data_IF_214246056556
#
_entry.id   IF_214246056556
#
_cell.length_a   1.000
_cell.length_b   1.000
_cell.length_c   1.000
_cell.angle_alpha   90.00
_cell.angle_beta   90.00
_cell.angle_gamma   90.00
#
_symmetry.space_group_name_H-M   'P 1'
#
loop_
_entity.id
_entity.type
_entity.pdbx_description
1 polymer ?
#
# COMPACT_ATOMS: atom_id res chain seq x y z
N UNK A 1 0.16 -21.10 -19.03
CA UNK A 1 1.04 -20.15 -18.97
C UNK A 1 0.31 -19.83 -17.66
N UNK A 2 1.46 -19.21 -17.05
CA UNK A 2 0.90 -18.13 -15.81
C UNK A 2 0.66 -17.01 -16.30
N UNK A 3 -0.70 -16.67 -15.87
CA UNK A 3 -0.91 -15.02 -16.32
C UNK A 3 0.25 -13.97 -15.58
N UNK A 4 0.67 -13.90 -14.72
CA UNK A 4 1.70 -13.39 -13.88
C UNK A 4 2.58 -14.07 -13.30
N UNK A 5 3.92 -13.23 -13.47
CA UNK A 5 5.50 -13.94 -13.34
C UNK A 5 5.82 -13.75 -12.01
N UNK A 6 5.13 -12.98 -11.21
CA UNK A 6 5.87 -12.43 -9.97
C UNK A 6 4.32 -12.93 -9.00
N UNK A 7 4.62 -14.21 -8.45
CA UNK A 7 3.72 -14.32 -7.00
C UNK A 7 4.37 -15.08 -5.88
N UNK A 8 4.58 -14.41 -4.70
CA UNK A 8 4.68 -14.58 -3.35
C UNK A 8 3.77 -14.81 -2.35
N UNK A 9 3.63 -15.68 -1.73
CA UNK A 9 2.71 -16.27 -1.07
C UNK A 9 2.89 -17.41 0.19
N UNK A 10 2.44 -17.90 1.07
CA UNK A 10 2.31 -18.76 1.69
C UNK A 10 2.38 -20.39 1.21
N UNK A 11 2.56 -21.65 1.90
CA UNK A 11 2.70 -22.37 1.58
C UNK A 11 0.96 -23.00 1.09
N UNK A 12 0.04 -22.40 1.71
CA UNK A 12 -1.67 -22.85 2.16
C UNK A 12 -1.96 -21.53 1.20
N UNK A 13 -1.54 -20.53 0.93
CA UNK A 13 -2.05 -19.97 -0.48
C UNK A 13 -2.97 -19.24 0.37
N UNK A 14 -2.89 -18.73 1.47
CA UNK A 14 -4.02 -18.31 2.50
C UNK A 14 -3.13 -16.64 2.88
N UNK A 15 -1.99 -16.17 2.75
CA UNK A 15 -1.50 -14.96 2.18
C UNK A 15 -0.74 -14.63 1.06
N UNK A 16 -0.74 -13.53 0.19
CA UNK A 16 -0.26 -13.15 -0.62
C UNK A 16 0.50 -11.46 -0.79
N UNK A 17 1.83 -12.32 -0.50
CA UNK A 17 2.68 -10.75 -0.31
C UNK A 17 2.68 -9.58 -1.52
N UNK A 18 2.94 -10.71 -2.77
CA UNK A 18 3.05 -9.58 -3.95
C UNK A 18 2.51 -10.64 -5.00
N UNK A 19 2.19 -10.00 -6.10
CA UNK A 19 1.69 -10.87 -6.98
C UNK A 19 1.67 -9.82 -8.85
N UNK A 20 2.15 -10.24 -9.65
CA UNK A 20 2.31 -8.97 -11.06
C UNK A 20 3.10 -9.10 -12.12
N UNK A 21 3.34 -8.49 -12.85
CA UNK A 21 3.98 -8.83 -14.08
C UNK A 21 5.61 -8.18 -14.48
N UNK A 22 6.67 -8.69 -14.51
CA UNK A 22 8.28 -8.04 -14.43
C UNK A 22 7.78 -7.09 -15.92
N UNK A 23 8.27 -5.73 -15.79
CA UNK A 23 8.65 -4.80 -16.47
C UNK A 23 9.94 -3.90 -16.17
N UNK A 24 10.34 -3.79 -17.29
CA UNK A 24 11.26 -2.41 -16.87
C UNK A 24 11.02 -1.16 -16.19
N UNK A 25 10.09 -1.01 -16.62
CA UNK A 25 9.50 0.44 -15.94
C UNK A 25 8.32 -0.02 -15.49
N UNK A 26 8.49 -0.36 -14.58
CA UNK A 26 7.66 -1.00 -13.08
C UNK A 26 6.46 -0.27 -12.45
N UNK A 27 5.17 -0.48 -12.28
CA UNK A 27 4.07 0.46 -11.31
C UNK A 27 3.73 -0.19 -10.32
N UNK A 28 4.33 0.19 -8.88
CA UNK A 28 3.98 -0.54 -8.09
C UNK A 28 2.67 -0.29 -7.35
N UNK A 29 1.94 -0.66 -6.89
CA UNK A 29 0.74 -0.53 -6.31
C UNK A 29 0.35 -0.92 -4.56
N UNK A 30 0.08 0.03 -4.12
CA UNK A 30 -0.45 -0.75 -3.00
C UNK A 30 -2.19 -0.35 -2.44
N UNK A 31 -2.51 -1.16 -2.57
CA UNK A 31 -3.70 -1.89 -2.13
C UNK A 31 -3.69 -1.97 -0.10
N UNK A 32 -5.05 -2.70 0.32
CA UNK A 32 -5.23 -3.05 1.45
C UNK A 32 -5.54 -4.41 1.54
N UNK A 33 -5.67 -5.25 1.16
CA UNK A 33 -5.60 -6.81 1.26
C UNK A 33 -6.00 -7.49 0.02
N UNK A 34 -5.42 -8.58 -0.27
CA UNK A 34 -5.28 -9.33 -1.34
C UNK A 34 -6.67 -10.22 -0.97
N UNK A 35 -7.23 -10.38 -2.20
CA UNK A 35 -8.54 -11.14 -2.23
C UNK A 35 -8.07 -11.91 -3.23
N UNK A 36 -8.88 -12.45 -4.67
CA UNK A 36 -9.09 -13.66 -4.91
C UNK A 36 -8.02 -14.31 -6.02
N UNK A 37 -7.07 -12.94 -6.92
CA UNK A 37 -5.82 -13.32 -7.91
C UNK A 37 -4.94 -14.04 -7.16
N UNK A 38 -4.27 -15.10 -8.42
CA UNK A 38 -3.31 -15.78 -8.40
C UNK A 38 -2.42 -15.41 -9.52
N UNK A 39 -1.10 -16.07 -9.61
CA UNK A 39 -0.68 -16.10 -10.81
C UNK A 39 -1.13 -16.70 -11.97
N UNK A 40 -2.15 -17.58 -11.72
CA UNK A 40 -2.81 -18.32 -13.30
C UNK A 40 -4.27 -17.58 -13.10
N UNK A 41 -4.43 -16.62 -12.45
CA UNK A 41 -5.88 -15.81 -12.52
C UNK A 41 -6.00 -14.48 -11.71
N UNK A 42 -6.56 -13.12 -12.65
CA UNK A 42 -6.24 -12.07 -12.48
C UNK A 42 -7.93 -12.17 -11.69
N UNK A 43 -8.40 -11.17 -10.93
CA UNK A 43 -9.60 -10.61 -10.25
C UNK A 43 -9.78 -9.64 -11.17
N UNK A 44 -11.15 -9.07 -10.59
CA UNK A 44 -11.44 -7.86 -11.40
C UNK A 44 -10.57 -6.38 -10.92
N UNK A 45 -9.95 -6.63 -9.92
CA UNK A 45 -9.43 -4.86 -9.36
C UNK A 45 -7.55 -5.77 -10.34
N UNK A 46 -7.27 -6.41 -10.02
CA UNK A 46 -5.89 -6.86 -11.02
C UNK A 46 -6.05 -6.61 -12.21
N UNK A 47 -7.18 -6.90 -13.16
CA UNK A 47 -7.78 -6.92 -14.54
C UNK A 47 -7.13 -4.72 -14.65
N UNK A 48 -8.41 -4.50 -13.92
CA UNK A 48 -7.90 -2.98 -13.80
C UNK A 48 -6.58 -2.26 -13.97
N UNK A 49 -5.66 -2.59 -12.79
CA UNK A 49 -4.56 -2.39 -11.97
C UNK A 49 -3.82 -2.96 -13.48
N UNK A 50 -3.34 -3.64 -14.29
CA UNK A 50 -2.69 -3.91 -15.49
C UNK A 50 -3.31 -2.99 -16.80
N UNK A 51 -4.80 -2.39 -17.07
CA UNK A 51 -4.87 -1.53 -17.95
C UNK A 51 -4.27 -0.01 -17.55
N UNK A 52 -4.37 -0.33 -16.22
CA UNK A 52 -4.13 1.38 -15.71
C UNK A 52 -2.60 1.34 -16.33
N UNK A 53 -2.18 0.39 -15.56
CA UNK A 53 -0.21 0.74 -15.82
C UNK A 53 0.02 0.56 -17.32
N UNK A 54 -0.53 -0.49 -18.23
CA UNK A 54 -0.54 -0.06 -19.73
C UNK A 54 -0.64 1.29 -20.17
N UNK A 55 -2.02 1.58 -19.82
CA UNK A 55 -2.26 2.92 -20.77
C UNK A 55 -1.15 4.02 -19.87
N UNK A 56 -0.87 3.78 -18.64
CA UNK A 56 0.36 4.79 -18.37
C UNK A 56 1.82 4.72 -18.81
N UNK A 57 1.68 4.08 -19.37
CA UNK A 57 3.18 2.96 -20.21
C UNK A 57 4.10 2.61 -19.04
N UNK A 58 3.44 1.96 -18.33
CA UNK A 58 4.39 1.14 -17.43
C UNK A 58 3.98 -0.27 -18.49
N UNK A 59 5.45 -1.13 -18.19
CA UNK A 59 5.29 -2.29 -18.51
C UNK A 59 5.24 -3.44 -18.22
N UNK A 60 5.30 -3.50 -16.86
CA UNK A 60 4.71 -4.10 -15.56
C UNK A 60 4.40 -3.18 -14.51
N UNK A 61 4.31 -4.06 -13.12
CA UNK A 61 3.12 -3.90 -12.16
C UNK A 61 3.56 -4.52 -11.15
N UNK A 62 3.52 -4.43 -10.09
CA UNK A 62 3.32 -5.05 -9.06
C UNK A 62 2.60 -5.11 -7.58
N UNK A 63 1.52 -5.52 -7.31
CA UNK A 63 0.34 -5.59 -6.12
C UNK A 63 1.06 -5.84 -5.50
N UNK A 64 0.93 -5.01 -4.39
CA UNK A 64 1.54 -5.22 -2.79
C UNK A 64 0.02 -4.36 -1.81
N UNK A 65 -0.15 -5.15 -0.54
CA UNK A 65 -0.95 -4.83 0.24
C UNK A 65 -0.66 -4.64 1.67
N UNK A 66 -1.22 -3.45 2.55
CA UNK A 66 -0.65 -3.58 3.92
C UNK A 66 -0.94 -4.78 4.49
N UNK A 67 -1.85 -5.46 4.38
CA UNK A 67 -2.16 -6.58 5.07
C UNK A 67 -1.70 -7.78 4.06
N UNK A 68 -0.98 -9.27 4.29
CA UNK A 68 -0.89 -9.87 3.23
C UNK A 68 -1.86 -10.79 3.19
N UNK A 69 -2.80 -11.06 4.32
CA UNK A 69 -3.97 -11.66 4.53
C UNK A 69 -5.13 -11.47 3.13
N UNK A 70 -5.21 -13.12 2.49
CA UNK A 70 -6.34 -13.27 1.19
C UNK A 70 -7.45 -13.21 2.06
N UNK A 71 -8.39 -12.03 1.68
CA UNK A 71 -10.09 -12.13 2.07
C UNK A 71 -10.99 -10.85 1.25
N UNK A 72 -11.77 -11.96 0.55
CA UNK A 72 -13.03 -10.99 0.23
C UNK A 72 -13.66 -9.79 0.87
N UNK A 73 -13.88 -9.63 2.13
CA UNK A 73 -14.34 -8.97 3.03
C UNK A 73 -13.55 -8.75 4.09
N UNK A 74 -13.43 -7.11 4.13
CA UNK A 74 -12.72 -6.52 5.46
C UNK A 74 -13.04 -7.03 6.74
N UNK A 75 -14.31 -7.64 7.12
CA UNK A 75 -14.55 -8.05 8.53
C UNK A 75 -13.71 -9.36 8.85
N UNK A 76 -13.61 -10.09 7.58
CA UNK A 76 -12.83 -11.43 7.63
C UNK A 76 -11.48 -11.38 8.15
N UNK A 77 -10.69 -10.33 8.12
CA UNK A 77 -9.45 -9.60 8.69
C UNK A 77 -9.55 -10.19 10.06
N UNK A 78 -8.40 -10.52 10.70
CA UNK A 78 -8.21 -10.67 11.91
C UNK A 78 -8.38 -9.14 13.02
N UNK A 79 -8.96 -8.81 13.94
CA UNK A 79 -9.22 -7.28 14.40
C UNK A 79 -7.34 -7.32 15.24
N UNK A 80 -6.96 -8.01 15.47
CA UNK A 80 -5.61 -8.02 16.10
C UNK A 80 -4.50 -8.45 15.08
N UNK A 81 -3.40 -7.25 15.44
CA UNK A 81 -2.07 -7.53 14.93
C UNK A 81 -1.00 -9.16 15.02
N UNK A 82 -1.09 -9.04 14.10
CA UNK A 82 0.03 -10.25 14.21
C UNK A 82 1.25 -10.00 13.72
N UNK A 83 2.36 -10.01 14.52
CA UNK A 83 4.05 -9.63 14.36
C UNK A 83 4.49 -10.38 12.83
N UNK A 84 4.94 -11.54 13.19
CA UNK A 84 5.21 -12.72 12.01
C UNK A 84 4.86 -12.18 10.84
N UNK A 85 3.32 -12.50 10.60
CA UNK A 85 2.96 -11.86 9.29
C UNK A 85 2.71 -10.59 8.47
N UNK A 86 2.99 -9.72 10.03
CA UNK A 86 3.38 -8.06 9.42
C UNK A 86 4.29 -7.96 8.81
N UNK A 87 5.31 -8.22 9.69
CA UNK A 87 6.85 -7.98 9.79
C UNK A 87 7.28 -8.54 8.14
N UNK A 88 7.40 -9.81 7.77
CA UNK A 88 7.52 -10.41 6.81
C UNK A 88 6.68 -9.58 5.23
N UNK A 89 5.50 -9.07 5.58
CA UNK A 89 4.94 -8.68 4.74
C UNK A 89 5.52 -6.61 4.60
N UNK A 90 6.03 -6.20 5.56
CA UNK A 90 6.38 -4.93 5.24
C UNK A 90 7.86 -5.00 5.06
N UNK A 91 8.80 -6.31 5.37
CA UNK A 91 10.06 -6.56 4.96
C UNK A 91 10.21 -6.36 3.40
N UNK A 92 9.15 -7.14 2.50
CA UNK A 92 8.83 -6.98 1.38
C UNK A 92 8.60 -6.29 0.56
N UNK A 93 7.64 -5.38 1.39
CA UNK A 93 7.32 -4.05 0.76
C UNK A 93 8.18 -3.09 0.83
N UNK A 94 9.23 -3.15 1.80
CA UNK A 94 10.50 -2.18 1.81
C UNK A 94 11.74 -2.84 0.76
N UNK A 95 11.76 -4.04 0.66
CA UNK A 95 12.95 -4.23 -0.23
C UNK A 95 12.25 -3.85 -1.80
N UNK A 96 11.42 -4.46 -2.16
CA UNK A 96 10.66 -3.95 -3.64
C UNK A 96 11.12 -2.11 -3.83
N UNK A 97 10.50 -1.62 -2.51
CA UNK A 97 10.65 0.34 -2.92
C UNK A 97 12.15 0.50 -2.96
N UNK A 98 13.04 -0.07 -2.54
CA UNK A 98 14.15 -0.12 -1.88
C UNK A 98 14.92 -0.02 -3.11
N UNK A 99 15.24 -1.41 -3.95
CA UNK A 99 15.74 -2.06 -4.87
C UNK A 99 15.38 -1.29 -6.12
N UNK A 100 14.14 -0.17 -6.03
CA UNK A 100 13.71 0.61 -7.72
C UNK A 100 14.23 2.07 -7.29
N UNK A 101 15.33 2.43 -8.24
CA UNK A 101 15.94 3.72 -8.56
C UNK A 101 14.73 5.06 -7.82
N UNK A 102 14.10 5.03 -8.62
CA UNK A 102 12.70 5.90 -8.24
C UNK A 102 11.19 5.06 -8.51
N UNK A 103 10.88 4.76 -7.80
CA UNK A 103 9.60 3.66 -7.77
C UNK A 103 8.53 4.80 -7.63
N UNK A 104 7.30 4.22 -8.69
CA UNK A 104 6.32 4.93 -9.36
C UNK A 104 5.47 4.18 -8.49
N UNK A 105 4.72 4.90 -7.54
CA UNK A 105 3.73 3.68 -6.49
C UNK A 105 2.36 4.80 -6.08
N UNK A 106 1.82 3.61 -6.89
CA UNK A 106 -0.45 4.17 -6.67
C UNK A 106 -0.28 3.29 -5.65
N UNK A 107 -1.19 4.69 -4.64
CA UNK A 107 -1.78 4.07 -3.69
C UNK A 107 -3.16 4.32 -3.78
N UNK A 108 -3.97 3.18 -3.38
CA UNK A 108 -5.16 2.42 -3.62
C UNK A 108 -6.13 2.00 -2.47
N UNK A 109 -6.08 2.26 -0.97
CA UNK A 109 -6.50 1.59 -0.23
C UNK A 109 -8.29 1.55 0.03
N UNK A 110 -8.41 3.06 -0.44
CA UNK A 110 -9.11 3.84 -0.40
C UNK A 110 -10.06 3.98 1.78
N UNK A 111 -11.37 3.96 1.87
CA UNK A 111 -12.10 4.05 2.97
C UNK A 111 -10.95 3.20 4.15
N UNK A 112 -11.25 2.33 3.64
CA UNK A 112 -10.82 0.29 4.48
C UNK A 112 -9.68 0.86 5.07
N UNK A 113 -8.90 2.05 4.65
CA UNK A 113 -7.42 1.82 5.80
C UNK A 113 -8.31 2.09 7.17
N UNK A 114 -9.56 2.69 7.28
CA UNK A 114 -9.72 2.83 8.81
C UNK A 114 -10.42 1.53 9.55
N UNK A 115 -10.43 0.66 8.60
CA UNK A 115 -11.36 -0.96 9.01
C UNK A 115 -10.26 -1.39 10.30
N UNK A 116 -8.81 -1.09 10.51
CA UNK A 116 -7.78 -1.73 11.48
C UNK A 116 -6.76 -1.01 11.58
N UNK A 117 -6.45 -0.95 12.76
CA UNK A 117 -5.68 -0.57 13.28
C UNK A 117 -3.95 -0.66 12.54
N UNK A 118 -3.42 -1.78 12.31
CA UNK A 118 -2.45 -2.41 11.79
C UNK A 118 -2.10 -1.74 10.06
N UNK A 119 -3.49 -1.44 9.38
CA UNK A 119 -2.47 -0.69 8.33
C UNK A 119 -2.47 0.18 8.39
N UNK A 120 -2.99 1.48 9.02
CA UNK A 120 -1.93 2.36 9.64
C UNK A 120 -0.93 2.15 9.76
N UNK A 121 -0.21 0.83 11.13
CA UNK A 121 0.89 1.18 11.17
C UNK A 121 1.35 0.51 9.84
N UNK A 122 1.28 -0.57 9.12
CA UNK A 122 2.31 -0.75 7.93
C UNK A 122 2.49 0.45 7.24
N UNK A 123 1.80 1.47 7.25
CA UNK A 123 2.09 2.65 5.84
C UNK A 123 2.72 3.70 6.76
N UNK A 124 2.82 3.53 7.97
CA UNK A 124 4.17 4.11 8.77
C UNK A 124 5.42 3.95 8.81
N UNK A 125 5.55 2.60 9.25
CA UNK A 125 6.17 1.65 9.26
C UNK A 125 7.10 1.69 7.97
N UNK A 126 6.79 1.44 7.07
CA UNK A 126 6.68 1.40 5.61
C UNK A 126 7.48 2.78 5.10
N UNK A 127 6.76 3.99 5.33
CA UNK A 127 6.95 5.34 5.27
C UNK A 127 8.76 5.77 6.11
N UNK A 128 9.02 5.16 7.71
CA UNK A 128 9.85 5.22 8.23
C UNK A 128 10.84 4.65 7.23
N UNK A 129 10.65 3.20 6.77
CA UNK A 129 12.21 2.33 6.47
C UNK A 129 12.48 2.64 5.20
N UNK A 130 11.62 3.68 4.28
CA UNK A 130 11.95 4.24 3.18
C UNK A 130 12.35 6.16 3.07
N UNK A 131 12.03 6.29 4.45
CA UNK A 131 12.58 7.50 4.72
C UNK A 131 14.09 8.06 4.40
N UNK A 132 14.20 9.50 3.26
CA UNK A 132 15.47 9.38 2.02
C UNK A 132 15.51 8.59 1.21
N UNK A 133 14.23 7.56 0.79
CA UNK A 133 14.11 7.10 -0.75
C UNK A 133 13.69 8.17 -1.40
N UNK A 134 13.99 8.48 -2.83
CA UNK A 134 12.93 9.05 -4.04
C UNK A 134 11.65 8.40 -3.85
N UNK A 135 10.57 8.90 -3.68
CA UNK A 135 9.49 7.69 -3.97
C UNK A 135 8.52 8.71 -4.70
N UNK A 136 7.86 8.02 -5.78
CA UNK A 136 7.13 8.85 -6.28
C UNK A 136 5.35 8.22 -6.10
N UNK A 137 4.92 8.83 -4.72
CA UNK A 137 3.78 8.86 -4.35
C UNK A 137 2.63 9.08 -5.32
N UNK A 138 1.91 8.14 -5.82
CA UNK A 138 0.62 8.91 -6.76
C UNK A 138 -0.74 7.94 -6.02
N UNK A 139 -2.04 8.89 -6.87
CA UNK A 139 -3.12 8.61 -6.70
C UNK A 139 -3.67 8.35 -8.31
N UNK A 140 -4.76 7.78 -8.27
CA UNK A 140 -5.48 7.24 -10.20
C UNK A 140 -6.69 8.26 -9.58
N UNK A 141 -7.14 9.35 -10.29
CA UNK A 141 -8.17 9.91 -10.23
C UNK A 141 -8.33 10.72 -8.67
N UNK A 142 -9.71 11.11 -8.84
CA UNK A 142 -9.50 11.74 -7.40
C UNK A 142 -9.76 11.50 -5.80
N UNK A 143 -9.22 11.52 -5.43
CA UNK A 143 -9.03 11.27 -4.11
C UNK A 143 -11.04 11.01 -3.68
N UNK A 144 -11.04 10.35 -2.37
CA UNK A 144 -12.15 10.04 -1.60
C UNK A 144 -13.06 11.24 -0.87
N UNK A 145 -14.13 11.82 -0.02
CA UNK A 145 -14.08 12.68 0.33
C UNK A 145 -13.26 12.96 1.13
N UNK A 146 -13.09 12.02 2.21
CA UNK A 146 -12.43 11.78 3.56
C UNK A 146 -11.07 12.01 3.10
N UNK A 147 -10.48 11.95 1.83
CA UNK A 147 -8.96 12.24 1.51
C UNK A 147 -8.51 11.02 1.35
N UNK A 148 -8.71 9.58 1.17
CA UNK A 148 -8.35 8.63 0.81
C UNK A 148 -8.26 8.50 -0.77
N UNK A 149 -6.45 8.06 -1.04
CA UNK A 149 -6.41 7.24 -2.36
C UNK A 149 -7.98 6.30 -2.77
N UNK A 150 -8.38 6.47 -3.53
CA UNK A 150 -9.10 5.30 -4.33
C UNK A 150 -8.84 4.01 -4.44
N UNK A 151 -9.69 2.85 -4.06
CA UNK A 151 -9.57 1.46 -4.55
C UNK A 151 -10.01 1.33 -6.17
N UNK A 152 -9.25 0.96 -6.86
CA UNK A 152 -9.18 0.56 -8.32
C UNK A 152 -10.80 -0.19 -8.52
N UNK A 153 -11.19 -0.56 -7.80
CA UNK A 153 -13.04 -1.18 -8.52
C UNK A 153 -13.54 -0.37 -8.80
N UNK A 154 -14.03 0.74 -8.92
CA UNK A 154 -14.73 1.55 -9.21
C UNK A 154 -14.04 2.73 -10.04
N UNK A 155 -13.07 2.68 -10.74
CA UNK A 155 -12.23 3.82 -11.32
C UNK A 155 -12.99 3.96 -12.99
N UNK A 156 -12.76 4.98 -12.63
CA UNK A 156 -12.89 5.39 -14.70
C UNK A 156 -11.61 5.88 -15.38
N UNK A 157 -11.44 5.07 -16.51
CA UNK A 157 -10.26 5.13 -16.79
C UNK A 157 -9.90 6.40 -17.81
N UNK A 158 -10.84 7.15 -17.90
CA UNK A 158 -10.31 8.77 -18.22
C UNK A 158 -9.52 9.41 -17.02
N UNK A 159 -9.43 8.57 -15.69
CA UNK A 159 -8.45 9.56 -15.26
C UNK A 159 -7.12 9.39 -15.39
N UNK A 160 -6.78 10.18 -14.61
CA UNK A 160 -5.14 10.23 -14.76
C UNK A 160 -4.24 9.75 -13.16
N UNK A 161 -2.91 9.66 -13.36
CA UNK A 161 -2.06 9.92 -12.12
C UNK A 161 -1.90 11.19 -11.69
N UNK A 162 -1.87 11.58 -10.53
CA UNK A 162 -1.64 13.24 -9.80
C UNK A 162 -0.61 12.67 -8.43
N UNK A 163 0.02 13.45 -8.07
CA UNK A 163 0.76 13.22 -6.70
C UNK A 163 -0.07 13.08 -5.97
N UNK A 164 0.33 12.34 -4.82
CA UNK A 164 -0.43 12.49 -3.86
C UNK A 164 0.67 12.61 -2.60
N UNK A 165 0.02 13.83 -1.79
CA UNK A 165 0.82 14.72 -0.53
C UNK A 165 0.44 13.63 0.48
N UNK A 166 1.42 12.72 0.64
CA UNK A 166 1.56 11.49 1.58
C UNK A 166 2.34 12.03 2.86
N UNK A 167 2.85 13.05 3.07
CA UNK A 167 3.27 14.11 4.48
C UNK A 167 2.18 14.78 4.89
N UNK A 168 1.18 15.22 3.71
CA UNK A 168 -0.10 16.41 4.70
C UNK A 168 -0.97 14.90 5.19
N UNK A 169 -1.66 13.92 3.95
CA UNK A 169 -1.93 12.81 4.63
C UNK A 169 -2.01 12.30 6.07
N UNK A 170 -0.74 12.09 6.29
CA UNK A 170 0.12 11.23 7.60
C UNK A 170 -0.67 12.56 8.40
N UNK A 171 -0.27 13.87 8.40
CA UNK A 171 -0.45 14.72 9.14
C UNK A 171 -1.55 15.18 9.47
N UNK A 172 -2.49 15.08 8.74
CA UNK A 172 -4.40 15.29 8.76
C UNK A 172 -4.70 14.26 10.15
N UNK A 173 -3.68 12.79 9.86
CA UNK A 173 -4.66 11.59 10.67
C UNK A 173 -5.65 11.22 10.65
N UNK A 174 -6.21 11.27 9.18
CA UNK A 174 -7.70 11.17 8.10
C UNK A 174 -7.38 10.02 8.45
N UNK A 175 -6.56 8.70 7.84
CA UNK A 175 -6.53 7.50 8.09
C UNK A 175 -6.15 7.15 9.42
N UNK A 176 -6.28 7.55 10.60
CA UNK A 176 -6.56 7.27 11.87
C UNK A 176 -7.78 6.96 11.98
N UNK A 177 -8.26 5.69 12.40
CA UNK A 177 -9.40 5.27 13.08
C UNK A 177 -10.08 5.62 14.02
N UNK A 178 -11.39 6.70 14.33
CA UNK A 178 -11.98 7.28 15.41
C UNK A 178 -11.58 6.82 16.81
N UNK A 179 -12.21 5.28 16.52
CA UNK A 179 -11.55 4.11 17.70
C UNK A 179 -10.32 4.06 18.35
N UNK A 180 -9.78 4.89 17.99
CA UNK A 180 -8.04 5.10 18.78
C UNK A 180 -8.20 4.93 20.02
N UNK A 181 -9.43 4.33 20.42
CA UNK A 181 -9.15 3.78 21.64
C UNK A 181 -8.88 2.02 21.72
N UNK A 182 -7.69 1.34 21.82
CA UNK A 182 -7.68 0.11 21.20
C UNK A 182 -7.94 -0.77 22.43
N UNK A 183 -8.20 -1.83 21.98
CA UNK A 183 -8.32 -3.44 22.79
C UNK A 183 -6.55 -3.48 23.17
N UNK A 184 -6.10 -2.72 22.72
CA UNK A 184 -4.07 -2.82 23.39
C UNK A 184 -3.67 -1.38 22.68
N UNK A 185 -3.39 -1.03 24.23
CA UNK A 185 -2.76 0.52 24.45
C UNK A 185 -1.46 0.74 23.54
N UNK A 186 -0.89 -0.28 23.54
CA UNK A 186 0.49 -0.36 22.91
C UNK A 186 0.24 -0.04 21.51
N UNK A 187 -0.53 -0.46 20.72
CA UNK A 187 -0.53 -0.57 19.08
C UNK A 187 -0.46 1.26 18.75
N UNK A 188 -1.57 1.77 19.63
CA UNK A 188 -2.28 3.62 19.51
C UNK A 188 -0.68 4.03 19.44
N UNK A 189 0.01 3.58 20.66
CA UNK A 189 1.18 4.65 21.17
C UNK A 189 2.24 4.39 20.44
N UNK A 190 2.44 3.07 19.38
CA UNK A 190 3.42 3.01 18.79
C UNK A 190 3.36 3.64 17.46
N UNK A 191 1.68 3.58 16.64
CA UNK A 191 1.18 4.49 15.74
C UNK A 191 1.92 5.96 16.05
N UNK A 192 1.47 6.59 17.27
CA UNK A 192 1.35 7.70 17.34
C UNK A 192 3.02 8.57 17.99
N UNK A 193 3.74 7.34 18.08
CA UNK A 193 4.99 7.92 17.97
C UNK A 193 5.65 7.61 16.67
N UNK A 194 5.54 6.22 16.06
CA UNK A 194 6.38 6.32 14.59
C UNK A 194 5.82 7.47 13.80
N UNK A 195 4.34 7.94 13.78
CA UNK A 195 4.17 8.85 13.36
C UNK A 195 4.84 10.13 12.94
N UNK A 196 4.68 10.39 14.68
CA UNK A 196 5.08 11.71 15.15
C UNK A 196 6.79 11.93 14.20
N UNK A 197 7.72 10.61 14.58
CA UNK A 197 9.18 10.78 14.57
C UNK A 197 9.09 10.62 12.96
N UNK A 198 8.39 10.27 12.19
CA UNK A 198 8.33 10.79 10.37
C UNK A 198 8.26 11.31 10.18
N UNK A 199 7.06 13.04 10.78
CA UNK A 199 7.27 13.82 10.78
C UNK A 199 8.36 15.03 11.30
N UNK A 200 9.21 14.51 12.13
CA UNK A 200 10.39 15.20 12.60
C UNK A 200 11.59 15.50 12.06
N UNK A 201 11.78 13.64 11.61
CA UNK A 201 13.33 13.65 10.73
C UNK A 201 12.97 14.79 9.31
N UNK A 202 12.31 15.32 9.48
CA UNK A 202 12.21 16.17 7.36
C UNK A 202 13.39 17.23 8.26
N UNK A 203 13.90 17.62 8.90
CA UNK A 203 14.71 18.90 8.74
C UNK A 203 16.10 18.92 8.41
N UNK A 204 16.51 16.99 8.01
CA UNK A 204 17.94 16.93 7.16
C UNK A 204 17.41 17.21 5.53
N UNK A 205 16.67 17.59 5.61
CA UNK A 205 16.00 17.47 3.77
C UNK A 205 16.43 19.02 3.04
N UNK A 206 17.04 19.92 3.57
CA UNK A 206 16.87 21.06 3.17
C UNK A 206 18.62 21.39 3.03
N UNK A 207 19.44 21.04 2.07
CA UNK A 207 20.48 21.25 1.40
C UNK A 207 20.69 20.83 -0.22
N UNK A 208 20.26 21.41 -0.78
CA UNK A 208 19.94 20.41 -2.09
C UNK A 208 19.58 21.83 -2.90
N UNK A 209 20.07 23.05 -2.87
CA UNK A 209 20.36 23.59 -4.17
C UNK A 209 21.98 23.88 -4.35
#
# INVERSE_FOLDING_TARGET
MNLHNIYVNDCNNKMRLALGKSGKRMLFVIGLNPSTATNAEADPTIKRVEKVANNAGFDGYLMLNLCSIRSTQINDLPHRYQAKTFNSNLDLIVSFLISSPSPAVWLAWGEGILARQFFGLTLIEMLQRVAGKQVGWLHFGPLTKAGHPRHPSRLNYLWEFSTFDIKGYIRSRVWMPSSCRPSSRVLAQRLQSASRELLAGSSAFNTGT
#
